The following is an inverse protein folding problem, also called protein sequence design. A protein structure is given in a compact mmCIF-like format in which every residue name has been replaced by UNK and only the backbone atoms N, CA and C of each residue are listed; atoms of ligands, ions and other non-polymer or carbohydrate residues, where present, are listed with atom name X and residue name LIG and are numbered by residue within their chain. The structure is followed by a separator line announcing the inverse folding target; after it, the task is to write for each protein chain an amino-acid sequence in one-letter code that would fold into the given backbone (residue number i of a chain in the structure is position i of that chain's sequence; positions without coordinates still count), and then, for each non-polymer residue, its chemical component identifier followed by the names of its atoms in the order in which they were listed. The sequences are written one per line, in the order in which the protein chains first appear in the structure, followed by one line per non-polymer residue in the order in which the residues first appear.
data_IF_103378492133
#
_entry.id   IF_103378492133
#
_cell.length_a   1.000
_cell.length_b   1.000
_cell.length_c   1.000
_cell.angle_alpha   90.00
_cell.angle_beta   90.00
_cell.angle_gamma   90.00
#
_symmetry.space_group_name_H-M   'P 1'
#
loop_
_entity.id
_entity.type
_entity.pdbx_description
1 polymer ?
#
# COMPACT_ATOMS: atom_id res chain seq x y z
N UNK A 1 -35.90 17.75 22.34
CA UNK A 1 -34.79 16.60 22.48
C UNK A 1 -34.43 16.84 20.85
N UNK A 2 -33.27 17.73 21.42
CA UNK A 2 -31.98 17.73 20.07
C UNK A 2 -31.00 17.11 19.96
N UNK A 3 -31.05 16.04 19.32
CA UNK A 3 -29.54 15.51 18.93
C UNK A 3 -28.87 16.13 17.63
N UNK A 4 -27.73 17.08 18.06
CA UNK A 4 -27.56 17.67 16.57
C UNK A 4 -26.22 15.91 16.12
N UNK A 5 -26.98 15.66 15.00
CA UNK A 5 -26.01 15.05 13.82
C UNK A 5 -24.88 16.22 13.92
N UNK A 6 -23.95 15.57 13.70
CA UNK A 6 -22.43 16.09 13.59
C UNK A 6 -22.21 15.67 11.97
N UNK A 7 -22.71 16.60 10.80
CA UNK A 7 -22.98 16.54 9.96
C UNK A 7 -21.23 16.92 9.34
N UNK A 8 -20.53 16.10 9.51
CA UNK A 8 -18.71 16.24 8.90
C UNK A 8 -19.39 17.25 7.03
N UNK A 9 -18.64 18.04 7.02
CA UNK A 9 -18.64 18.45 5.87
C UNK A 9 -18.13 17.59 4.47
N UNK A 10 -19.42 17.59 4.24
CA UNK A 10 -18.71 17.12 2.70
C UNK A 10 -17.61 18.02 1.54
N UNK A 11 -16.95 18.38 1.83
CA UNK A 11 -16.03 19.38 1.57
C UNK A 11 -14.51 18.84 1.74
N UNK A 12 -14.04 17.73 1.62
CA UNK A 12 -12.66 17.52 1.05
C UNK A 12 -11.80 16.06 0.07
N UNK A 13 -13.36 15.19 -0.25
CA UNK A 13 -12.79 14.09 -0.93
C UNK A 13 -12.32 14.89 -2.42
N UNK A 14 -11.13 14.53 -2.21
CA UNK A 14 -10.20 14.75 -3.11
C UNK A 14 -10.68 14.16 -4.34
N UNK A 15 -11.37 14.01 -5.36
CA UNK A 15 -11.41 13.10 -6.18
C UNK A 15 -10.19 12.38 -7.10
N UNK A 16 -9.92 11.43 -6.94
CA UNK A 16 -8.79 10.71 -7.67
C UNK A 16 -8.95 10.93 -9.13
N UNK A 17 -8.85 11.44 -9.87
CA UNK A 17 -9.37 11.61 -11.06
C UNK A 17 -7.99 10.37 -12.10
N UNK A 18 -8.93 9.53 -12.73
CA UNK A 18 -8.17 8.09 -13.53
C UNK A 18 -8.97 8.67 -14.49
N UNK A 19 -8.70 8.97 -15.62
CA UNK A 19 -9.01 8.86 -17.13
C UNK A 19 -10.17 9.94 -17.12
N UNK A 20 -10.58 10.97 -16.24
CA UNK A 20 -11.61 11.85 -16.91
C UNK A 20 -12.65 11.47 -15.99
N UNK A 21 -12.90 10.25 -15.38
CA UNK A 21 -14.12 10.22 -14.64
C UNK A 21 -13.86 9.84 -13.29
N UNK A 22 -14.75 11.05 -12.25
CA UNK A 22 -15.57 10.64 -11.23
C UNK A 22 -15.19 9.48 -10.59
N UNK A 23 -14.45 8.72 -10.04
CA UNK A 23 -14.68 7.76 -9.48
C UNK A 23 -15.28 7.88 -8.23
N UNK A 24 -16.72 6.97 -7.75
CA UNK A 24 -16.73 7.23 -6.39
C UNK A 24 -15.50 6.79 -5.61
N UNK A 25 -15.23 6.98 -4.33
CA UNK A 25 -14.26 6.77 -3.26
C UNK A 25 -14.69 5.59 -2.76
N UNK A 26 -15.57 5.01 -2.97
CA UNK A 26 -16.07 3.66 -2.44
C UNK A 26 -15.30 2.83 -3.74
N UNK A 27 -15.69 2.68 -4.54
CA UNK A 27 -15.11 1.87 -6.13
C UNK A 27 -13.89 1.90 -5.92
N UNK A 28 -13.26 3.36 -5.58
CA UNK A 28 -11.79 3.27 -5.63
C UNK A 28 -11.12 2.60 -4.43
N UNK A 29 -12.07 2.19 -3.39
CA UNK A 29 -11.52 1.90 -2.23
C UNK A 29 -11.58 -0.04 -2.51
N UNK A 30 -12.46 0.14 -3.14
CA UNK A 30 -12.99 -1.54 -3.33
C UNK A 30 -11.70 -2.16 -4.50
N UNK A 31 -11.17 -1.40 -4.80
CA UNK A 31 -10.41 -1.64 -5.97
C UNK A 31 -8.99 -1.63 -5.49
N UNK A 32 -8.77 -0.79 -4.28
CA UNK A 32 -7.03 -0.71 -3.42
C UNK A 32 -7.64 -2.00 -2.63
N UNK A 33 -8.57 -2.41 -2.63
CA UNK A 33 -8.55 -3.61 -1.84
C UNK A 33 -7.86 -4.56 -2.63
N UNK A 34 -8.71 -5.68 -3.26
CA UNK A 34 -8.37 -6.22 -3.99
C UNK A 34 -7.07 -6.04 -4.34
N UNK A 35 -6.71 -5.37 -5.07
CA UNK A 35 -5.13 -4.44 -5.91
C UNK A 35 -3.78 -4.92 -4.55
N UNK A 36 -4.08 -4.59 -3.36
CA UNK A 36 -3.31 -4.89 -1.93
C UNK A 36 -3.40 -6.34 -2.17
N UNK A 37 -4.61 -7.25 -1.83
CA UNK A 37 -4.72 -9.04 -1.59
C UNK A 37 -3.69 -9.26 -2.68
N UNK A 38 -3.79 -8.72 -3.49
CA UNK A 38 -3.26 -9.73 -5.35
C UNK A 38 -1.59 -9.60 -4.93
N UNK A 39 -0.94 -7.67 -4.75
CA UNK A 39 0.34 -7.43 -4.10
C UNK A 39 1.00 -8.57 -3.05
N UNK A 40 0.32 -8.62 -2.30
CA UNK A 40 0.57 -9.09 -1.07
C UNK A 40 0.81 -10.53 -1.22
N UNK A 41 -0.27 -11.32 -1.93
CA UNK A 41 0.09 -12.40 -2.83
C UNK A 41 1.07 -12.75 -4.01
N UNK A 42 1.51 -11.91 -4.64
CA UNK A 42 3.01 -11.80 -5.13
C UNK A 42 3.77 -12.18 -4.58
N UNK A 43 3.93 -10.99 -3.65
CA UNK A 43 5.32 -11.08 -2.63
C UNK A 43 5.00 -12.25 -2.14
N UNK A 44 3.68 -12.90 -1.83
CA UNK A 44 4.40 -13.78 -0.86
C UNK A 44 4.57 -13.44 0.52
N UNK A 45 4.22 -12.13 0.67
CA UNK A 45 4.15 -11.39 2.58
C UNK A 45 3.10 -12.12 3.21
N UNK A 46 3.73 -12.53 4.32
CA UNK A 46 2.97 -12.72 5.30
C UNK A 46 1.96 -10.96 5.81
N UNK A 47 1.24 -11.56 6.43
CA UNK A 47 0.21 -9.84 7.04
C UNK A 47 1.18 -9.01 7.81
N UNK A 48 2.31 -9.24 8.63
CA UNK A 48 3.32 -9.09 9.54
C UNK A 48 4.16 -8.25 8.65
N UNK A 49 4.36 -8.66 7.25
CA UNK A 49 5.52 -8.06 6.47
C UNK A 49 4.82 -7.15 5.59
N UNK A 50 3.40 -7.20 5.68
CA UNK A 50 2.51 -5.89 4.73
C UNK A 50 2.21 -4.93 5.43
N UNK A 51 2.27 -5.26 7.06
CA UNK A 51 2.04 -4.23 8.31
C UNK A 51 3.24 -3.49 8.21
N UNK A 52 4.32 -3.94 8.30
CA UNK A 52 5.89 -3.42 8.59
C UNK A 52 5.88 -2.60 7.42
N UNK A 53 5.47 -3.16 6.58
CA UNK A 53 6.32 -2.54 4.91
C UNK A 53 5.11 -1.17 4.82
N UNK A 54 4.51 -1.05 5.15
CA UNK A 54 3.52 0.08 4.99
C UNK A 54 3.01 0.80 6.54
N UNK A 55 4.29 0.25 7.54
CA UNK A 55 3.78 1.14 8.93
C UNK A 55 2.35 0.93 9.66
N UNK A 56 1.54 0.35 9.64
CA UNK A 56 0.36 -0.12 10.02
C UNK A 56 0.04 -1.43 10.90
N UNK A 57 -0.70 -1.05 11.80
CA UNK A 57 -1.07 -2.62 12.24
C UNK A 57 -1.35 -3.85 11.49
N UNK A 58 -1.23 -4.61 11.99
CA UNK A 58 -1.73 -5.78 11.45
C UNK A 58 -3.29 -6.02 11.16
N UNK A 59 -4.15 -5.56 12.21
CA UNK A 59 -5.30 -5.51 12.54
C UNK A 59 -5.81 -4.56 11.62
N UNK A 60 -5.03 -3.76 11.02
CA UNK A 60 -5.63 -2.36 10.09
C UNK A 60 -5.64 -3.14 8.86
N UNK A 61 -4.70 -3.94 8.71
CA UNK A 61 -4.60 -4.58 7.12
C UNK A 61 -5.55 -5.76 7.37
N UNK A 62 -6.12 -6.28 8.32
CA UNK A 62 -6.90 -7.31 8.35
C UNK A 62 -8.15 -6.77 7.99
N UNK A 63 -8.57 -5.78 8.73
CA UNK A 63 -9.80 -4.94 8.82
C UNK A 63 -10.38 -4.61 7.23
N UNK A 64 -9.49 -3.95 6.50
CA UNK A 64 -9.15 -3.37 5.67
C UNK A 64 -9.53 -4.56 4.14
N UNK A 65 -8.20 -5.75 4.46
CA UNK A 65 -8.83 -7.03 3.47
C UNK A 65 -10.25 -7.49 3.77
N UNK A 66 -11.21 -7.57 5.23
CA UNK A 66 -12.03 -8.02 5.44
C UNK A 66 -13.31 -7.30 4.96
N UNK A 67 -13.07 -6.15 4.60
CA UNK A 67 -14.33 -5.35 4.45
C UNK A 67 -15.17 -4.26 5.57
N UNK A 68 -14.35 -4.60 6.81
CA UNK A 68 -14.47 -4.08 8.19
C UNK A 68 -13.88 -2.66 8.20
N UNK A 69 -13.26 -1.79 6.85
CA UNK A 69 -13.10 -0.72 7.37
C UNK A 69 -13.34 -0.36 6.18
N UNK A 70 -14.42 0.59 6.00
CA UNK A 70 -14.72 1.27 4.45
C UNK A 70 -14.36 2.46 4.10
N UNK A 71 -13.86 3.02 5.29
CA UNK A 71 -13.09 4.35 4.99
C UNK A 71 -11.79 4.70 5.78
N UNK A 72 -10.70 3.91 5.04
CA UNK A 72 -9.21 4.36 5.50
C UNK A 72 -9.19 6.08 5.05
N UNK A 73 -8.17 6.21 6.03
CA UNK A 73 -7.35 7.70 5.62
C UNK A 73 -6.82 7.75 4.65
N UNK A 74 -6.52 9.08 3.99
CA UNK A 74 -5.97 9.42 2.36
C UNK A 74 -4.48 9.05 2.77
N UNK A 75 -3.73 9.35 4.23
CA UNK A 75 -2.33 8.71 3.93
C UNK A 75 -2.10 6.90 4.11
N UNK A 76 -3.38 6.84 4.99
CA UNK A 76 -3.00 5.02 4.60
C UNK A 76 -3.58 4.81 3.02
N UNK A 77 -4.46 5.09 2.16
CA UNK A 77 -4.65 4.88 0.75
C UNK A 77 -3.66 5.07 0.13
N UNK A 78 -2.82 6.04 0.44
CA UNK A 78 -1.58 6.52 -0.58
C UNK A 78 -0.78 5.29 -0.14
N UNK A 79 -0.75 4.69 1.13
CA UNK A 79 0.69 4.05 1.60
C UNK A 79 0.60 2.44 0.84
N UNK A 80 -0.86 2.14 0.70
CA UNK A 80 -1.90 1.17 -0.19
C UNK A 80 -1.56 1.04 -1.60
N UNK A 81 -1.61 2.33 -2.27
CA UNK A 81 -1.05 2.89 -3.92
C UNK A 81 0.03 2.56 -3.89
N UNK A 82 0.79 3.06 -2.98
CA UNK A 82 2.39 2.82 -2.85
C UNK A 82 3.03 1.64 -3.04
N UNK A 83 2.40 0.61 -2.35
CA UNK A 83 3.03 -0.86 -1.99
C UNK A 83 2.09 -1.43 -3.44
N UNK A 84 1.28 -1.53 -4.20
CA UNK A 84 0.53 -1.66 -5.28
C UNK A 84 1.71 -1.49 -6.58
N UNK A 85 1.82 -0.19 -6.38
CA UNK A 85 3.00 0.18 -7.55
C UNK A 85 3.88 -0.81 -7.65
N UNK A 86 4.88 -0.61 -6.02
CA UNK A 86 5.78 -1.27 -5.90
C UNK A 86 5.46 -2.85 -6.74
N UNK A 87 4.79 -3.58 -6.37
CA UNK A 87 4.04 -5.05 -6.50
C UNK A 87 4.00 -5.08 -8.60
N UNK A 88 3.28 -3.77 -9.16
CA UNK A 88 3.48 -3.32 -10.45
C UNK A 88 4.74 -3.31 -11.38
N UNK A 89 5.94 -2.51 -10.16
CA UNK A 89 7.10 -2.67 -11.16
C UNK A 89 8.01 -4.09 -10.93
N UNK A 90 7.60 -4.88 -9.36
CA UNK A 90 8.43 -6.19 -9.48
C UNK A 90 7.79 -6.82 -10.59
N UNK A 91 6.41 -6.97 -11.20
CA UNK A 91 5.57 -7.55 -12.02
C UNK A 91 6.73 -7.55 -13.45
N UNK A 92 6.58 -6.23 -13.41
CA UNK A 92 7.08 -5.92 -14.85
C UNK A 92 8.54 -6.31 -14.89
N UNK A 93 9.18 -6.04 -14.02
CA UNK A 93 10.85 -6.65 -13.89
C UNK A 93 11.10 -8.10 -13.84
N UNK A 94 10.27 -9.16 -13.43
CA UNK A 94 10.64 -10.20 -13.03
C UNK A 94 9.25 -11.23 -13.54
N UNK A 95 8.62 -11.16 -13.72
CA UNK A 95 7.08 -11.34 -14.47
C UNK A 95 6.42 -12.39 -13.26
N UNK A 96 6.57 -13.78 -13.33
CA UNK A 96 6.00 -14.47 -12.39
C UNK A 96 7.15 -15.08 -11.12
N UNK A 97 8.27 -15.05 -11.43
CA UNK A 97 9.50 -15.37 -10.29
C UNK A 97 9.31 -15.00 -8.88
N UNK A 98 8.25 -15.04 -8.51
CA UNK A 98 7.85 -14.38 -6.82
C UNK A 98 8.51 -14.68 -6.01
N UNK A 99 9.23 -16.21 -5.99
CA UNK A 99 10.44 -16.40 -4.80
C UNK A 99 11.70 -15.40 -4.76
N UNK A 100 11.91 -14.57 -6.14
CA UNK A 100 12.76 -14.15 -6.01
C UNK A 100 12.83 -12.36 -5.95
N UNK A 101 11.47 -12.07 -5.90
CA UNK A 101 11.42 -11.09 -5.60
C UNK A 101 11.33 -10.69 -4.01
N UNK A 102 10.46 -11.86 -3.26
CA UNK A 102 10.52 -11.79 -1.86
C UNK A 102 12.09 -11.76 -1.41
N UNK A 103 12.69 -12.60 -2.12
CA UNK A 103 14.28 -12.80 -1.45
C UNK A 103 15.01 -10.92 -1.65
N UNK A 104 14.36 -10.34 -2.94
CA UNK A 104 15.16 -8.95 -2.74
C UNK A 104 14.81 -7.99 -1.82
N UNK A 105 13.02 -8.08 -1.27
CA UNK A 105 12.65 -7.26 -0.44
C UNK A 105 13.08 -7.63 1.17
N UNK A 106 13.47 -9.22 1.42
CA UNK A 106 13.70 -9.53 2.30
C UNK A 106 14.88 -9.63 2.64
N UNK A 107 15.67 -9.18 2.39
CA UNK A 107 17.02 -9.69 1.97
C UNK A 107 17.72 -8.14 2.64
N UNK A 108 18.76 -7.78 3.80
CA UNK A 108 19.67 -6.80 3.55
C UNK A 108 20.25 -5.92 2.11
N UNK A 109 20.35 -5.01 1.98
CA UNK A 109 20.61 -4.46 0.88
C UNK A 109 21.33 -2.85 1.28
N UNK A 110 22.67 -2.63 0.72
CA UNK A 110 23.43 -1.17 1.09
C UNK A 110 22.21 -0.35 0.47
N UNK A 111 21.57 -0.79 -0.53
CA UNK A 111 20.29 1.01 -0.83
C UNK A 111 19.68 1.08 0.35
N UNK A 112 19.40 0.14 1.34
CA UNK A 112 18.65 0.06 2.40
C UNK A 112 19.47 0.28 3.41
N UNK A 113 20.60 0.60 3.34
CA UNK A 113 21.60 0.76 4.82
C UNK A 113 22.08 -0.78 5.77
N UNK A 114 22.09 -1.79 4.89
CA UNK A 114 22.18 -2.95 5.24
C UNK A 114 21.00 -3.72 5.94
N UNK A 115 19.68 -2.77 5.78
CA UNK A 115 18.57 -3.55 6.20
C UNK A 115 17.80 -4.32 4.83
N UNK A 116 16.74 -4.88 5.38
CA UNK A 116 15.98 -5.11 4.24
C UNK A 116 15.03 -4.59 3.72
N UNK A 117 13.87 -4.28 2.69
CA UNK A 117 13.26 -3.16 2.01
C UNK A 117 12.25 -3.17 3.19
N UNK A 118 11.95 -4.10 4.11
CA UNK A 118 10.70 -4.33 4.84
C UNK A 118 10.74 -3.26 5.89
N UNK A 119 12.14 -3.86 6.64
CA UNK A 119 12.85 -3.29 8.00
C UNK A 119 13.20 -1.60 7.73
N UNK A 120 13.70 -1.44 6.26
CA UNK A 120 13.80 -0.21 6.04
C UNK A 120 12.21 0.37 6.11
N UNK A 121 11.22 -0.12 5.33
CA UNK A 121 10.09 0.65 5.48
C UNK A 121 9.61 1.23 6.76
N UNK A 122 9.79 0.11 7.59
CA UNK A 122 9.05 0.04 9.52
C UNK A 122 10.05 1.26 10.11
N UNK A 123 10.78 1.42 9.41
CA UNK A 123 12.14 2.47 9.98
C UNK A 123 11.80 3.39 9.92
N UNK A 124 10.98 3.98 8.71
CA UNK A 124 10.67 5.57 8.99
C UNK A 124 9.07 6.07 8.27
N UNK A 125 8.34 7.05 8.78
CA UNK A 125 7.23 7.51 8.75
C UNK A 125 6.81 6.76 7.01
N UNK A 126 7.49 7.68 6.36
CA UNK A 126 7.08 7.06 4.60
C UNK A 126 7.74 5.93 3.63
N UNK A 127 8.14 5.22 4.63
CA UNK A 127 8.96 4.53 3.90
C UNK A 127 8.86 3.49 2.99
N UNK A 128 7.18 3.29 2.73
CA UNK A 128 6.96 2.59 1.15
C UNK A 128 7.40 3.57 0.47
N UNK A 129 7.15 4.68 0.73
CA UNK A 129 7.51 5.56 -0.72
C UNK A 129 8.76 5.87 -1.14
N UNK A 130 9.78 5.63 -0.19
CA UNK A 130 11.58 5.76 -0.18
C UNK A 130 11.50 4.32 -1.01
N UNK A 131 11.33 3.15 -0.86
CA UNK A 131 11.66 2.13 -0.98
C UNK A 131 11.18 1.89 -2.78
N UNK A 132 9.46 2.54 -3.07
CA UNK A 132 9.17 2.82 -4.32
C UNK A 132 10.24 3.47 -5.06
N UNK A 133 10.53 4.61 -4.80
CA UNK A 133 11.74 5.80 -5.09
C UNK A 133 12.84 4.60 -5.48
N UNK A 134 13.55 4.14 -4.66
CA UNK A 134 14.64 3.44 -4.76
C UNK A 134 14.41 2.49 -6.23
N UNK A 135 13.55 1.39 -5.66
CA UNK A 135 12.87 0.26 -6.91
C UNK A 135 12.82 1.20 -7.82
N UNK A 136 12.25 2.01 -8.19
CA UNK A 136 11.87 2.81 -9.58
C UNK A 136 13.20 2.92 -10.14
N UNK A 137 14.37 3.79 -9.45
CA UNK A 137 15.63 3.84 -10.33
C UNK A 137 16.04 3.26 -10.57
N UNK A 138 16.08 1.45 -9.74
CA UNK A 138 17.12 0.63 -10.41
C UNK A 138 15.90 -0.41 -11.82
N UNK A 139 15.25 -0.24 -12.01
CA UNK A 139 14.35 -0.26 -13.00
C UNK A 139 13.59 0.45 -14.07
N UNK A 140 14.49 1.65 -13.86
CA UNK A 140 14.17 3.06 -15.33
C UNK A 140 15.08 2.55 -15.82
#
# INVERSE_FOLDING_TARGET
MGGNKAIIPATSVDTFTFLGFAIPPELVVLKVRKDIIAARKYFQFAQVDTAKMLRLSESTIEQFEQERISNPTTETLQKYIAFIALSKLYKEAFGNKKYMVKTFLGSPSISYGRMSAIEYAASKENGIFHVLGIERRKHA
#
